data_IF_248467941329
#
_entry.id   IF_248467941329
#
_cell.length_a   1.000
_cell.length_b   1.000
_cell.length_c   1.000
_cell.angle_alpha   90.00
_cell.angle_beta   90.00
_cell.angle_gamma   90.00
#
_symmetry.space_group_name_H-M   'P 1'
#
loop_
_entity.id
_entity.type
_entity.pdbx_description
1 polymer ?
#
# COMPACT_ATOMS: atom_id res chain seq x y z
N UNK A 1 0.81 -9.76 10.02
CA UNK A 1 1.74 -9.33 10.48
C UNK A 1 2.75 -8.77 9.73
N UNK A 2 3.76 -7.93 9.84
CA UNK A 2 4.73 -6.97 8.85
C UNK A 2 6.06 -7.86 9.29
N UNK A 3 6.33 -8.51 8.13
CA UNK A 3 7.67 -9.13 8.26
C UNK A 3 8.85 -7.92 7.95
N UNK A 4 9.69 -7.89 8.29
CA UNK A 4 11.02 -7.09 7.54
C UNK A 4 11.73 -7.29 6.84
N UNK A 5 11.15 -8.31 5.78
CA UNK A 5 11.74 -8.70 4.52
C UNK A 5 11.66 -8.37 3.08
N UNK A 6 12.26 -7.64 2.97
CA UNK A 6 12.57 -6.99 1.87
C UNK A 6 12.50 -7.67 0.58
N UNK A 7 12.54 -9.13 0.48
CA UNK A 7 12.16 -9.82 -0.56
C UNK A 7 10.89 -9.19 -1.69
N UNK A 8 11.47 -9.41 -3.05
CA UNK A 8 10.48 -8.44 -3.84
C UNK A 8 9.94 -9.62 -4.47
N UNK A 9 9.89 -10.69 -4.09
CA UNK A 9 8.81 -12.03 -4.52
C UNK A 9 8.59 -12.52 -3.01
N UNK A 10 7.47 -13.25 -2.74
CA UNK A 10 6.92 -14.18 -1.79
C UNK A 10 6.21 -14.88 -2.79
N UNK A 11 6.39 -16.29 -2.76
CA UNK A 11 5.08 -16.73 -2.91
C UNK A 11 4.35 -17.80 -1.62
N UNK A 12 3.47 -17.48 -1.72
CA UNK A 12 2.57 -17.84 -0.36
C UNK A 12 1.60 -19.10 -0.92
N UNK A 13 1.54 -20.34 -0.24
CA UNK A 13 1.10 -21.41 -0.61
C UNK A 13 -0.18 -21.47 0.28
N UNK A 14 -0.77 -22.51 -0.41
CA UNK A 14 -2.13 -22.77 0.25
C UNK A 14 -3.52 -22.31 0.01
N UNK A 15 -4.49 -22.55 0.56
CA UNK A 15 -5.85 -21.48 0.35
C UNK A 15 -5.76 -20.14 1.08
N UNK A 16 -5.71 -19.57 0.05
CA UNK A 16 -6.14 -17.86 0.48
C UNK A 16 -4.51 -17.01 0.64
N UNK A 17 -3.58 -17.90 0.35
CA UNK A 17 -2.16 -17.49 0.90
C UNK A 17 -1.96 -16.36 -0.07
N UNK A 18 -1.03 -15.40 0.21
CA UNK A 18 -1.08 -13.96 -0.77
C UNK A 18 0.40 -13.91 -0.75
N UNK A 19 0.70 -13.87 -2.39
CA UNK A 19 2.16 -13.58 -2.67
C UNK A 19 2.44 -12.58 -3.41
N UNK A 20 3.45 -11.60 -3.09
CA UNK A 20 4.06 -11.02 -4.02
C UNK A 20 5.03 -11.33 -5.42
N UNK A 21 4.83 -11.04 -6.60
CA UNK A 21 5.65 -11.44 -7.64
C UNK A 21 5.61 -10.01 -8.35
N UNK A 22 6.87 -9.66 -8.23
CA UNK A 22 7.06 -8.70 -9.31
C UNK A 22 6.79 -7.40 -8.57
N UNK A 23 5.45 -6.50 -9.21
CA UNK A 23 4.88 -5.33 -9.20
C UNK A 23 3.63 -5.48 -8.80
N UNK A 24 3.06 -7.03 -8.04
CA UNK A 24 1.65 -6.91 -7.93
C UNK A 24 1.88 -8.17 -7.14
N UNK A 25 0.33 -8.43 -6.21
CA UNK A 25 0.09 -9.55 -5.43
C UNK A 25 -0.50 -10.49 -5.96
N UNK A 26 -0.62 -11.79 -5.27
CA UNK A 26 -1.09 -13.09 -6.09
C UNK A 26 -2.02 -13.48 -5.24
N UNK A 27 -3.53 -13.98 -4.87
CA UNK A 27 -3.75 -14.39 -4.16
C UNK A 27 -4.60 -15.61 -5.01
N UNK A 28 -4.34 -16.82 -4.13
CA UNK A 28 -4.97 -18.43 -4.02
C UNK A 28 -6.47 -18.63 -3.78
N UNK A 29 -6.87 -19.77 -4.28
CA UNK A 29 -8.02 -19.75 -4.24
C UNK A 29 -8.43 -19.55 -2.57
N UNK A 30 -9.12 -19.11 -1.88
CA UNK A 30 -9.71 -18.48 -0.59
C UNK A 30 -10.39 -19.82 -0.40
N UNK A 31 -11.02 -20.83 -1.10
CA UNK A 31 -11.48 -21.93 -0.08
C UNK A 31 -10.68 -23.37 -0.53
N UNK A 32 -10.51 -24.26 -0.13
CA UNK A 32 -9.66 -25.18 0.38
C UNK A 32 -10.11 -26.01 -0.67
N UNK A 33 -11.21 -26.67 -1.01
CA UNK A 33 -11.47 -27.51 -2.11
C UNK A 33 -11.19 -27.00 -3.63
N UNK A 34 -11.73 -25.45 -3.75
CA UNK A 34 -11.01 -25.16 -5.22
C UNK A 34 -9.76 -24.99 -5.53
N UNK A 35 -9.19 -24.90 -3.87
CA UNK A 35 -7.30 -24.64 -3.98
C UNK A 35 -7.12 -26.23 -4.76
N UNK A 36 -7.38 -27.44 -3.69
CA UNK A 36 -6.91 -28.20 -3.57
C UNK A 36 -7.09 -29.31 -5.32
N UNK A 37 -8.76 -28.88 -5.47
CA UNK A 37 -8.74 -28.89 -7.39
C UNK A 37 -8.60 -28.60 -8.02
N UNK A 38 -7.50 -27.60 -7.75
CA UNK A 38 -6.72 -26.56 -8.79
C UNK A 38 -5.28 -27.44 -8.72
N UNK A 39 -4.77 -27.78 -7.76
CA UNK A 39 -3.15 -28.54 -7.38
C UNK A 39 -3.81 -29.70 -8.02
N UNK A 40 -4.51 -30.59 -7.60
CA UNK A 40 -4.87 -31.90 -8.13
C UNK A 40 -5.05 -32.22 -9.75
N UNK A 41 -5.36 -31.04 -10.36
CA UNK A 41 -5.24 -30.71 -11.85
C UNK A 41 -4.00 -30.45 -12.30
N UNK A 42 -2.76 -30.45 -11.99
CA UNK A 42 -2.05 -29.71 -12.16
C UNK A 42 -1.52 -28.14 -12.75
N UNK A 43 -2.66 -27.48 -12.30
CA UNK A 43 -2.74 -26.23 -12.85
C UNK A 43 -2.35 -25.17 -11.63
N UNK A 44 -2.45 -24.10 -11.61
CA UNK A 44 -2.27 -23.05 -10.77
C UNK A 44 -3.28 -23.11 -9.88
N UNK A 45 -3.28 -22.50 -8.42
CA UNK A 45 -4.44 -22.24 -7.78
C UNK A 45 -4.94 -20.85 -7.40
N UNK A 46 -3.92 -19.58 -8.26
CA UNK A 46 -3.98 -18.31 -8.25
C UNK A 46 -5.48 -18.07 -9.03
N UNK A 47 -6.13 -17.46 -7.96
CA UNK A 47 -7.36 -16.67 -8.25
C UNK A 47 -7.70 -15.15 -8.71
N UNK A 48 -6.57 -14.76 -7.84
CA UNK A 48 -6.28 -13.21 -8.00
C UNK A 48 -4.72 -12.76 -8.17
N UNK A 49 -4.62 -11.81 -9.44
CA UNK A 49 -3.78 -10.90 -9.74
C UNK A 49 -4.01 -9.80 -8.90
N UNK A 50 -3.01 -8.90 -8.55
CA UNK A 50 -3.31 -7.33 -8.52
C UNK A 50 -2.19 -6.79 -9.03
N UNK A 51 -2.28 -5.97 -9.66
CA UNK A 51 -0.95 -5.32 -10.36
C UNK A 51 -0.91 -3.61 -9.48
N UNK A 52 0.42 -3.44 -8.77
CA UNK A 52 0.16 -2.31 -8.52
C UNK A 52 0.59 -1.15 -9.75
N UNK A 53 -0.48 -0.39 -9.23
CA UNK A 53 -0.23 1.26 -9.88
C UNK A 53 1.10 1.73 -9.56
N UNK A 54 1.77 2.57 -10.33
CA UNK A 54 2.59 3.36 -9.92
C UNK A 54 2.24 4.00 -8.59
N UNK A 55 0.74 5.05 -8.59
CA UNK A 55 0.43 5.41 -7.56
C UNK A 55 0.65 4.74 -6.35
N UNK A 56 -0.12 3.33 -6.21
CA UNK A 56 -0.17 2.53 -5.29
C UNK A 56 1.38 2.24 -4.57
N UNK A 57 2.65 2.31 -5.74
CA UNK A 57 4.23 2.09 -5.55
C UNK A 57 4.55 3.41 -4.30
N UNK A 58 4.29 4.64 -4.52
CA UNK A 58 4.43 5.94 -4.61
C UNK A 58 4.05 5.97 -3.03
N UNK A 59 2.38 5.58 -3.05
CA UNK A 59 1.82 5.46 -1.71
C UNK A 59 2.28 4.51 -0.89
N UNK A 60 2.84 3.27 -1.15
CA UNK A 60 3.57 2.49 0.04
C UNK A 60 4.99 3.17 0.53
N UNK A 61 5.24 3.84 -0.68
CA UNK A 61 6.80 4.29 -0.34
C UNK A 61 6.49 5.46 0.79
N UNK A 62 5.84 6.43 0.22
CA UNK A 62 5.39 7.16 1.36
C UNK A 62 5.21 6.68 2.95
N UNK A 63 3.93 5.65 3.30
CA UNK A 63 4.01 5.20 4.09
C UNK A 63 4.74 4.60 4.67
N UNK A 64 5.61 3.91 4.31
CA UNK A 64 6.89 3.20 4.63
C UNK A 64 7.96 4.80 5.43
N UNK A 65 8.47 5.53 4.42
CA UNK A 65 9.18 6.67 5.15
C UNK A 65 8.36 7.18 6.23
N UNK A 66 7.29 7.33 6.36
CA UNK A 66 6.35 7.71 7.62
C UNK A 66 6.38 6.97 8.43
N UNK A 67 6.37 5.71 8.35
CA UNK A 67 6.71 4.54 9.32
C UNK A 67 7.97 4.54 10.32
N UNK A 68 9.03 4.44 8.89
CA UNK A 68 10.35 4.45 9.83
C UNK A 68 10.95 5.55 10.10
N UNK A 69 10.65 6.54 9.42
CA UNK A 69 11.80 7.98 9.26
C UNK A 69 10.78 9.24 10.10
N UNK A 70 9.44 9.00 10.08
CA UNK A 70 8.63 9.98 10.91
C UNK A 70 8.20 11.03 9.91
N UNK A 71 8.99 10.99 8.72
CA UNK A 71 8.68 11.77 7.18
C UNK A 71 9.40 11.56 6.12
N UNK A 72 8.58 12.36 5.00
CA UNK A 72 9.11 11.66 3.92
C UNK A 72 8.72 13.14 2.57
N UNK A 73 9.41 12.52 1.78
CA UNK A 73 9.41 13.47 0.62
C UNK A 73 8.54 13.58 -0.48
N UNK A 74 7.16 14.01 -0.59
CA UNK A 74 6.30 13.37 -1.18
C UNK A 74 6.30 13.78 -2.57
N UNK A 75 6.61 14.43 -3.16
CA UNK A 75 7.11 15.11 -4.40
C UNK A 75 8.32 14.40 -4.78
N UNK A 76 9.73 13.75 -4.36
CA UNK A 76 10.62 13.45 -4.54
C UNK A 76 10.25 11.96 -4.83
N UNK A 77 9.27 11.15 -3.63
CA UNK A 77 8.88 9.75 -4.42
C UNK A 77 7.98 9.96 -5.31
N UNK A 78 6.85 10.46 -5.28
CA UNK A 78 5.86 10.63 -6.72
C UNK A 78 6.74 11.14 -8.01
N UNK A 79 7.86 11.68 -7.90
CA UNK A 79 9.21 11.89 -9.27
C UNK A 79 9.46 10.37 -9.46
N UNK A 80 10.03 9.80 -8.58
CA UNK A 80 11.40 8.27 -8.29
C UNK A 80 10.09 7.10 -9.19
N UNK A 81 8.28 7.56 -8.84
CA UNK A 81 7.61 6.37 -8.83
C UNK A 81 6.33 7.22 -10.30
N UNK A 82 6.99 8.29 -11.48
CA UNK A 82 5.88 8.52 -12.23
C UNK A 82 4.74 9.21 -11.57
N UNK A 83 4.26 9.60 -10.21
CA UNK A 83 2.72 9.61 -9.67
C UNK A 83 2.92 11.23 -9.71
N UNK A 84 1.72 11.31 -9.51
CA UNK A 84 1.73 13.28 -9.82
C UNK A 84 1.31 13.22 -7.67
N UNK A 85 2.42 14.01 -7.39
CA UNK A 85 2.22 14.54 -5.95
C UNK A 85 1.10 15.50 -5.07
N UNK A 86 0.42 16.12 -6.63
CA UNK A 86 -0.67 16.87 -6.27
C UNK A 86 -2.12 16.09 -5.83
N UNK A 87 -2.14 14.55 -6.17
CA UNK A 87 -3.18 13.75 -5.89
C UNK A 87 -3.18 13.18 -4.28
N UNK A 88 -2.28 12.92 -3.88
CA UNK A 88 -1.27 12.80 -2.38
C UNK A 88 -1.62 13.90 -1.43
N UNK A 89 -1.45 14.64 -2.19
CA UNK A 89 -1.64 16.00 -1.22
C UNK A 89 -2.84 16.97 -0.71
N UNK A 90 -3.40 16.31 -2.58
CA UNK A 90 -5.13 16.54 -2.05
C UNK A 90 -6.19 15.58 -1.46
N UNK A 91 -5.86 14.47 -1.12
CA UNK A 91 -6.73 13.52 -0.46
C UNK A 91 -6.70 14.19 1.05
N UNK A 92 -6.31 14.70 0.93
CA UNK A 92 -5.41 15.59 2.82
C UNK A 92 -6.21 16.70 3.39
N UNK A 93 -8.03 16.36 3.35
CA UNK A 93 -8.91 16.84 4.52
C UNK A 93 -8.27 16.44 5.76
N UNK A 94 -7.91 15.60 5.76
CA UNK A 94 -7.59 14.70 6.74
C UNK A 94 -5.66 14.98 7.16
N UNK A 95 -4.96 15.37 6.47
CA UNK A 95 -3.71 15.90 6.42
C UNK A 95 -3.85 17.23 7.04
N UNK A 96 -4.68 18.36 6.59
CA UNK A 96 -4.99 19.73 6.83
C UNK A 96 -5.18 19.85 8.30
N UNK A 97 -6.03 19.01 8.72
CA UNK A 97 -6.81 18.64 10.33
C UNK A 97 -5.66 18.09 11.19
N UNK A 98 -4.44 17.31 10.94
CA UNK A 98 -3.59 17.06 11.41
C UNK A 98 -2.61 18.21 11.55
N UNK A 99 -2.37 18.73 10.32
CA UNK A 99 -1.82 19.95 10.51
C UNK A 99 -1.86 20.99 11.37
N UNK A 100 -3.47 21.34 11.60
CA UNK A 100 -4.53 22.42 12.26
C UNK A 100 -4.03 22.13 13.71
N UNK A 101 -3.77 20.50 14.07
CA UNK A 101 -3.58 20.01 15.71
C UNK A 101 -2.09 20.18 15.60
N UNK A 102 -1.11 20.48 14.84
CA UNK A 102 0.16 20.03 15.08
C UNK A 102 1.11 18.56 15.42
N UNK A 103 0.50 18.11 14.58
CA UNK A 103 0.98 16.64 14.33
C UNK A 103 1.64 16.61 13.37
N UNK A 104 1.45 16.73 12.40
CA UNK A 104 1.80 16.73 11.11
C UNK A 104 2.69 18.72 10.48
N UNK A 105 3.73 18.66 10.24
CA UNK A 105 4.17 19.51 9.72
C UNK A 105 3.89 19.34 7.59
N UNK A 106 4.00 20.19 7.10
CA UNK A 106 3.88 20.07 5.69
C UNK A 106 4.63 21.29 5.29
N UNK A 107 5.80 21.12 4.10
CA UNK A 107 6.61 22.64 4.08
C UNK A 107 6.97 21.61 2.64
N UNK A 108 6.17 22.58 1.30
CA UNK A 108 6.67 22.14 -0.03
C UNK A 108 6.29 21.03 -0.14
N UNK A 109 5.69 20.21 0.47
CA UNK A 109 5.23 18.86 0.03
C UNK A 109 6.33 17.77 0.72
N UNK A 110 7.54 18.30 1.74
CA UNK A 110 8.39 17.60 2.43
C UNK A 110 6.88 17.18 3.99
N UNK A 111 6.30 16.25 4.33
CA UNK A 111 5.58 15.78 5.44
C UNK A 111 6.58 15.25 6.74
N UNK A 112 6.65 15.94 7.63
CA UNK A 112 7.10 15.49 8.53
C UNK A 112 5.95 15.23 9.97
N UNK A 113 6.14 14.08 10.52
CA UNK A 113 5.27 14.12 12.28
C UNK A 113 6.53 14.20 13.23
N UNK A 114 5.53 15.24 13.93
CA UNK A 114 5.89 16.01 15.04
C UNK A 114 6.65 14.60 15.99
N UNK A 115 7.96 14.58 16.74
CA UNK A 115 8.30 13.79 17.53
C UNK A 115 7.25 13.46 18.85
N UNK A 116 6.93 14.18 19.38
CA UNK A 116 5.35 14.78 20.46
C UNK A 116 4.75 13.73 20.38
N UNK A 117 4.13 13.47 18.87
CA UNK A 117 3.13 13.34 18.43
C UNK A 117 3.47 11.82 17.72
N UNK A 118 4.32 11.10 17.50
CA UNK A 118 4.83 10.42 17.11
C UNK A 118 3.85 8.72 17.52
N UNK A 119 2.56 8.73 18.60
CA UNK A 119 2.10 7.56 18.23
C UNK A 119 0.55 7.77 17.36
N UNK A 120 0.64 9.31 16.81
CA UNK A 120 -0.56 9.38 15.47
C UNK A 120 0.34 8.76 14.35
N UNK A 121 1.16 8.69 14.41
CA UNK A 121 2.06 7.82 13.27
C UNK A 121 1.35 7.00 12.10
N UNK A 122 0.66 6.52 12.73
CA UNK A 122 -0.34 5.20 12.11
C UNK A 122 -1.88 6.16 11.11
N UNK A 123 -2.08 7.10 12.29
CA UNK A 123 -3.17 7.84 11.97
C UNK A 123 -2.82 8.54 10.59
N UNK A 124 -1.30 9.32 10.60
CA UNK A 124 -0.96 9.93 9.56
C UNK A 124 -0.10 9.23 8.30
N UNK A 125 -0.42 8.15 8.55
CA UNK A 125 0.14 7.09 7.33
C UNK A 125 -1.21 6.50 6.72
N UNK A 126 -2.09 6.13 7.71
CA UNK A 126 -3.83 6.20 7.43
C UNK A 126 -4.53 7.21 6.08
N UNK A 127 -3.70 8.42 6.40
CA UNK A 127 -4.35 9.70 5.30
C UNK A 127 -3.36 9.46 4.50
N UNK A 128 -2.93 8.98 4.28
CA UNK A 128 -1.69 8.51 2.92
C UNK A 128 -1.88 7.23 1.97
N UNK A 129 -3.23 6.14 3.07
CA UNK A 129 -4.13 4.68 2.57
C UNK A 129 -4.74 5.39 1.73
N UNK A 130 -5.16 4.92 0.14
CA UNK A 130 -6.19 5.02 0.00
C UNK A 130 -7.91 3.82 -0.24
N UNK A 131 -7.01 2.92 0.32
CA UNK A 131 -7.87 1.64 1.11
C UNK A 131 -8.80 2.30 1.77
N UNK A 132 -9.00 3.57 2.53
CA UNK A 132 -10.41 3.95 3.53
C UNK A 132 -11.26 4.16 2.38
N UNK A 133 -11.15 4.81 1.33
CA UNK A 133 -11.75 5.77 0.63
C UNK A 133 -12.20 5.13 -0.85
N UNK A 134 -11.94 4.29 -1.13
CA UNK A 134 -12.26 2.90 -2.33
C UNK A 134 -13.15 1.86 -1.97
N UNK A 135 -14.07 2.41 -1.31
CA UNK A 135 -15.13 1.12 -0.75
C UNK A 135 -15.87 0.70 -2.30
N UNK A 136 -14.91 0.22 -2.98
CA UNK A 136 -15.27 -0.91 -4.05
C UNK A 136 -14.47 -1.28 -4.97
N UNK A 137 -13.77 -2.68 -4.92
CA UNK A 137 -12.98 -3.81 -5.57
C UNK A 137 -13.96 -3.25 -7.51
N UNK A 138 -12.34 -2.63 -8.15
CA UNK A 138 -12.39 -2.63 -9.47
C UNK A 138 -12.45 -3.94 -9.94
N UNK A 139 -12.69 -5.02 -10.23
CA UNK A 139 -13.26 -5.82 -11.02
C UNK A 139 -12.67 -5.79 -12.21
N UNK A 140 -12.21 -6.65 -13.05
CA UNK A 140 -11.15 -6.95 -14.42
C UNK A 140 -9.90 -6.55 -14.12
N UNK A 141 -8.98 -7.54 -14.71
CA UNK A 141 -9.20 -8.65 -15.92
C UNK A 141 -8.56 -9.57 -15.93
N UNK A 142 -9.23 -10.56 -16.72
CA UNK A 142 -8.96 -12.09 -16.99
C UNK A 142 -7.57 -11.50 -17.55
N UNK A 143 -6.31 -12.67 -17.07
CA UNK A 143 -5.60 -13.25 -18.41
C UNK A 143 -5.88 -14.60 -18.34
#
# INVERSE_FOLDING_TARGET
>A
GYSADTCKTVIGFGASAIGRVGEGYVQNEVTRDSYSRHIAAGRLATSKGYRLTDEDRARAAIIERLMCDLEADVPAICAAHGSDPIHFLESAERLAMLTKDGIVDIEKGFVRVSRQHRFAIRSVAAAFDAFLDRGAPRVNQRV
#
